data_IF_637223389360
#
_entry.id   IF_637223389360
#
_cell.length_a   1.000
_cell.length_b   1.000
_cell.length_c   1.000
_cell.angle_alpha   90.00
_cell.angle_beta   90.00
_cell.angle_gamma   90.00
#
_symmetry.space_group_name_H-M   'P 1'
#
loop_
_entity.id
_entity.type
_entity.pdbx_description
1 polymer ?
#
# COMPACT_ATOMS: atom_id res chain seq x y z
N UNK A 1 4.71 -8.59 7.33
CA UNK A 1 4.04 -7.80 5.99
C UNK A 1 2.67 -7.34 7.05
N UNK A 2 2.04 -6.17 5.64
CA UNK A 2 1.45 -4.70 6.43
C UNK A 2 -0.29 -5.41 5.94
N UNK A 3 -0.85 -4.18 6.69
CA UNK A 3 -2.18 -4.08 5.72
C UNK A 3 -2.35 -2.54 5.14
N UNK A 4 -3.04 -2.47 4.17
CA UNK A 4 -4.01 -1.35 3.43
C UNK A 4 -5.14 -1.61 2.90
N UNK A 5 -5.44 -0.16 3.16
CA UNK A 5 -6.72 0.33 2.37
C UNK A 5 -6.35 1.45 1.42
N UNK A 6 -7.51 1.86 0.39
CA UNK A 6 -7.34 3.32 -0.53
C UNK A 6 -8.91 3.02 -0.12
N UNK A 7 -9.32 4.01 -0.67
CA UNK A 7 -10.57 4.56 -1.19
C UNK A 7 -10.70 5.95 -1.92
N UNK A 8 -11.27 5.53 -3.24
CA UNK A 8 -11.79 6.53 -3.97
C UNK A 8 -13.05 7.42 -3.65
N UNK A 9 -12.95 8.68 -3.69
CA UNK A 9 -13.90 9.48 -2.85
C UNK A 9 -14.41 9.47 -1.68
N UNK A 10 -12.94 9.61 -0.83
CA UNK A 10 -12.91 9.51 0.57
C UNK A 10 -13.52 10.80 1.31
N UNK A 11 -14.82 10.65 1.75
CA UNK A 11 -15.39 11.93 2.87
C UNK A 11 -15.06 11.21 4.48
N UNK A 12 -14.23 11.60 5.10
CA UNK A 12 -13.81 11.21 6.23
C UNK A 12 -15.24 11.14 7.71
N UNK A 13 -16.36 12.37 7.44
CA UNK A 13 -17.35 11.75 8.07
C UNK A 13 -18.34 10.96 7.62
N UNK A 14 -17.81 10.19 6.21
CA UNK A 14 -19.22 9.07 5.93
C UNK A 14 -18.28 7.77 5.92
N UNK A 15 -16.93 8.02 6.19
CA UNK A 15 -16.31 6.57 6.38
C UNK A 15 -15.51 6.27 7.39
N UNK A 16 -16.02 7.03 8.48
CA UNK A 16 -15.44 6.91 10.09
C UNK A 16 -15.29 5.70 10.54
N UNK A 17 -16.77 5.11 10.40
CA UNK A 17 -16.34 3.41 10.67
C UNK A 17 -15.36 2.80 10.09
N UNK A 18 -15.38 2.86 8.42
CA UNK A 18 -14.67 2.04 7.66
C UNK A 18 -12.97 2.21 8.34
N UNK A 19 -12.71 3.49 8.52
CA UNK A 19 -11.08 3.82 9.25
C UNK A 19 -11.41 3.33 10.62
N UNK A 20 -12.10 3.05 11.18
CA UNK A 20 -11.84 2.55 12.58
C UNK A 20 -12.01 1.23 13.02
N UNK A 21 -12.66 0.49 11.83
CA UNK A 21 -12.37 -0.98 10.92
C UNK A 21 -11.59 -1.01 10.78
N UNK A 22 -10.59 -0.41 10.05
CA UNK A 22 -9.24 -0.67 9.30
C UNK A 22 -8.19 -0.25 10.55
N UNK A 23 -8.10 0.56 11.21
CA UNK A 23 -7.46 1.01 12.11
C UNK A 23 -7.39 0.04 12.86
N UNK A 24 -8.71 -1.10 13.46
CA UNK A 24 -8.09 -2.27 14.33
C UNK A 24 -7.43 -3.33 13.70
N UNK A 25 -7.24 -3.38 12.29
CA UNK A 25 -6.15 -4.18 11.59
C UNK A 25 -4.76 -3.98 12.27
N UNK A 26 -4.79 -2.80 12.63
CA UNK A 26 -2.84 -2.54 13.13
C UNK A 26 -2.77 -3.28 14.26
N UNK A 27 -3.28 -3.54 14.92
CA UNK A 27 -3.45 -4.77 16.11
C UNK A 27 -3.66 -6.01 15.80
N UNK A 28 -5.32 -6.64 14.87
CA UNK A 28 -5.83 -8.07 14.93
C UNK A 28 -5.51 -7.87 13.59
N UNK A 29 -5.25 -7.55 12.23
CA UNK A 29 -4.84 -8.10 11.38
C UNK A 29 -4.22 -9.36 11.22
N UNK A 30 -4.39 -10.04 10.66
CA UNK A 30 -3.58 -11.62 9.87
C UNK A 30 -2.44 -10.91 9.88
N UNK A 31 -1.50 -11.76 10.95
CA UNK A 31 -0.12 -11.99 10.51
C UNK A 31 0.49 -13.29 9.85
N UNK A 32 1.71 -13.24 9.11
CA UNK A 32 2.56 -14.57 8.19
C UNK A 32 2.39 -15.35 9.67
N UNK A 33 2.64 -16.69 9.60
CA UNK A 33 2.72 -17.85 10.71
C UNK A 33 4.32 -17.22 11.10
N UNK A 34 4.11 -18.01 12.48
CA UNK A 34 5.30 -17.05 13.35
C UNK A 34 5.65 -15.67 13.46
N UNK A 35 5.83 -15.13 12.93
CA UNK A 35 5.35 -13.61 13.38
C UNK A 35 4.47 -13.09 14.23
N UNK A 36 5.21 -12.04 15.28
CA UNK A 36 4.44 -11.00 16.26
C UNK A 36 3.13 -10.73 15.57
N UNK A 37 2.03 -10.34 16.31
CA UNK A 37 0.98 -9.77 16.10
C UNK A 37 0.99 -8.39 15.83
N UNK A 38 0.18 -8.03 15.20
CA UNK A 38 -0.09 -6.71 15.02
C UNK A 38 1.18 -5.94 13.69
N UNK A 39 0.55 -4.88 13.05
CA UNK A 39 1.21 -3.96 12.12
C UNK A 39 1.53 -2.73 12.70
N UNK A 40 3.09 -2.23 13.70
CA UNK A 40 3.36 -1.24 14.26
C UNK A 40 4.71 -1.07 14.01
N UNK A 41 4.74 -1.73 12.64
CA UNK A 41 6.66 -1.16 12.24
C UNK A 41 6.94 0.14 11.54
N UNK A 42 5.57 1.00 11.56
CA UNK A 42 5.36 2.21 11.36
C UNK A 42 4.44 2.19 10.19
N UNK A 43 3.69 3.44 9.74
CA UNK A 43 2.24 3.58 9.57
C UNK A 43 2.81 4.88 8.39
N UNK A 44 1.78 5.34 7.68
CA UNK A 44 1.66 6.68 6.78
C UNK A 44 -0.38 6.39 6.07
N UNK A 45 -0.02 7.73 5.99
CA UNK A 45 -1.50 8.30 4.66
C UNK A 45 -0.95 8.92 3.51
N UNK A 46 -1.52 8.66 2.56
CA UNK A 46 -1.07 9.45 1.45
C UNK A 46 -3.10 9.69 0.76
N UNK A 47 -2.91 10.93 0.43
CA UNK A 47 -3.99 11.34 -0.26
C UNK A 47 -3.63 12.79 -0.94
N UNK A 48 -4.43 13.44 -2.00
CA UNK A 48 -4.67 14.32 -3.25
C UNK A 48 -5.12 15.51 -1.93
N UNK A 49 -4.19 16.54 -2.63
CA UNK A 49 -5.28 18.22 -1.95
C UNK A 49 -4.59 18.88 -3.33
N UNK A 50 -5.61 19.33 -4.06
CA UNK A 50 -5.60 20.34 -5.71
C UNK A 50 -4.90 19.81 -6.76
N UNK A 51 -5.08 18.63 -6.91
CA UNK A 51 -4.33 17.28 -7.55
C UNK A 51 -3.31 17.06 -7.08
N UNK A 52 -2.35 17.73 -6.01
CA UNK A 52 -0.93 17.14 -5.96
C UNK A 52 -0.98 16.09 -4.46
N UNK A 53 -0.15 14.90 -4.49
CA UNK A 53 0.17 13.85 -3.93
C UNK A 53 0.82 14.39 -2.75
N UNK A 54 0.00 14.43 -1.47
CA UNK A 54 0.73 14.58 0.05
C UNK A 54 1.02 13.05 0.75
N UNK A 55 1.41 13.62 1.86
CA UNK A 55 2.03 11.96 2.21
C UNK A 55 2.24 12.84 4.11
N UNK A 56 1.76 11.77 5.08
CA UNK A 56 2.29 11.72 6.25
C UNK A 56 3.28 10.51 6.28
N UNK A 57 3.73 9.98 7.60
CA UNK A 57 4.80 8.86 7.32
C UNK A 57 5.00 8.89 9.08
N UNK A 58 5.31 8.33 10.04
CA UNK A 58 5.68 7.62 10.61
C UNK A 58 6.29 6.19 10.74
N UNK A 59 7.04 6.25 11.88
CA UNK A 59 8.62 4.91 11.87
C UNK A 59 7.94 4.25 13.61
N UNK A 60 6.55 5.11 13.91
CA UNK A 60 6.34 4.62 15.01
C UNK A 60 4.78 3.71 15.06
N UNK A 61 4.32 2.91 16.06
CA UNK A 61 3.21 2.46 15.97
C UNK A 61 2.33 3.31 15.97
N UNK A 62 1.06 3.33 14.73
CA UNK A 62 0.14 4.15 14.77
C UNK A 62 -0.76 3.60 15.35
N UNK A 63 -1.13 2.68 16.75
CA UNK A 63 -1.93 2.87 18.12
C UNK A 63 -1.34 3.57 18.72
N UNK A 64 -0.12 3.70 19.10
CA UNK A 64 0.68 4.62 20.19
C UNK A 64 0.67 6.34 19.72
N UNK A 65 -0.04 6.58 18.22
CA UNK A 65 -0.51 7.60 17.72
C UNK A 65 -1.72 8.12 17.09
N UNK A 66 -2.37 7.19 17.73
CA UNK A 66 -4.04 7.01 17.88
C UNK A 66 -4.56 8.75 16.91
N UNK A 67 -4.40 9.82 17.62
CA UNK A 67 -4.74 10.90 18.07
C UNK A 67 -3.90 11.43 17.05
N UNK A 68 -3.08 11.52 16.48
CA UNK A 68 -2.12 11.73 15.54
C UNK A 68 -2.64 11.71 13.64
N UNK A 69 -2.84 9.95 13.86
CA UNK A 69 -3.37 9.04 12.77
C UNK A 69 -5.06 9.73 12.50
N UNK A 70 -5.72 9.83 13.70
CA UNK A 70 -7.35 10.73 13.12
C UNK A 70 -7.45 12.10 13.49
N UNK A 71 -6.58 13.11 13.48
CA UNK A 71 -6.70 14.56 13.39
C UNK A 71 -5.79 14.29 12.08
N UNK A 72 -5.40 13.73 11.69
CA UNK A 72 -4.79 13.66 10.14
C UNK A 72 -5.93 14.01 9.01
N UNK A 73 -6.70 12.37 9.09
CA UNK A 73 -7.94 12.26 8.63
C UNK A 73 -9.02 13.40 8.61
N UNK A 74 -9.36 13.98 9.89
CA UNK A 74 -10.12 14.86 10.22
C UNK A 74 -9.69 16.37 9.19
N UNK A 75 -8.15 16.43 8.94
CA UNK A 75 -8.08 17.53 8.74
C UNK A 75 -8.20 17.65 7.18
N UNK A 76 -7.51 16.40 6.61
CA UNK A 76 -7.75 15.89 5.02
C UNK A 76 -9.28 16.24 4.81
N UNK A 77 -10.00 16.17 5.84
CA UNK A 77 -12.02 15.83 5.57
C UNK A 77 -12.26 15.26 4.39
N UNK A 78 -12.33 15.41 3.07
CA UNK A 78 -12.42 14.68 2.18
C UNK A 78 -11.00 15.20 1.05
N UNK A 79 -11.01 13.62 0.21
CA UNK A 79 -10.13 13.60 -1.03
C UNK A 79 -10.69 12.80 -2.00
N UNK A 80 -10.14 12.98 -3.65
CA UNK A 80 -10.47 11.76 -4.49
C UNK A 80 -9.87 10.50 -4.13
N UNK A 81 -8.70 10.40 -3.59
CA UNK A 81 -7.65 9.61 -3.39
C UNK A 81 -6.86 9.23 -1.67
N UNK A 82 -7.54 8.36 -1.25
CA UNK A 82 -7.00 8.07 0.25
C UNK A 82 -6.44 7.11 0.40
N UNK A 83 -5.21 6.52 0.49
CA UNK A 83 -4.14 5.52 0.81
C UNK A 83 -4.20 5.24 1.88
N UNK A 84 -4.16 4.61 3.20
CA UNK A 84 -3.71 4.48 4.16
C UNK A 84 -3.02 2.98 3.95
N UNK A 85 -1.62 2.79 4.81
CA UNK A 85 -0.97 1.58 5.22
C UNK A 85 -0.13 1.45 6.47
N UNK A 86 -0.23 0.50 7.25
CA UNK A 86 0.21 0.12 8.44
C UNK A 86 1.20 -1.27 7.93
N UNK A 87 2.76 -0.60 8.81
CA UNK A 87 4.05 -1.70 8.25
C UNK A 87 3.64 -2.43 9.37
N UNK A 88 4.30 -3.48 8.95
CA UNK A 88 5.12 -4.73 9.42
C UNK A 88 6.39 -5.23 8.92
N UNK A 89 7.73 -4.77 9.21
CA UNK A 89 8.78 -5.06 8.41
C UNK A 89 9.47 -6.66 8.09
N UNK A 90 9.64 -6.90 7.23
CA UNK A 90 10.27 -7.85 7.25
C UNK A 90 11.85 -7.89 7.44
N UNK A 91 12.54 -6.42 7.51
CA UNK A 91 14.07 -6.12 7.71
C UNK A 91 14.14 -6.05 9.09
N UNK A 92 15.00 -6.52 9.51
CA UNK A 92 15.62 -5.82 11.24
C UNK A 92 15.67 -4.34 11.16
N UNK A 93 15.68 -3.31 12.05
CA UNK A 93 15.95 -2.26 12.58
C UNK A 93 15.42 -0.88 11.39
N UNK A 94 14.13 -1.15 10.95
CA UNK A 94 14.23 -0.68 9.38
C UNK A 94 12.52 0.68 10.10
N UNK A 95 12.36 0.54 11.59
CA UNK A 95 11.30 1.14 11.73
C UNK A 95 11.61 3.17 11.90
N UNK A 96 11.35 3.66 10.63
CA UNK A 96 11.45 5.03 10.24
C UNK A 96 10.56 5.19 9.59
N UNK A 97 10.14 6.71 9.31
CA UNK A 97 9.17 7.51 8.18
C UNK A 97 9.78 7.07 6.62
N UNK A 98 10.79 7.14 6.51
CA UNK A 98 11.29 6.88 5.47
C UNK A 98 10.81 5.47 4.56
N UNK A 99 11.34 4.24 5.25
CA UNK A 99 10.85 3.13 5.31
C UNK A 99 9.09 2.62 5.36
N UNK A 100 8.16 3.80 5.45
CA UNK A 100 6.75 3.62 5.67
C UNK A 100 6.12 3.87 4.68
N UNK A 101 5.16 3.38 4.18
CA UNK A 101 4.21 3.40 2.76
C UNK A 101 3.01 4.36 3.11
N UNK A 102 2.69 5.26 2.24
CA UNK A 102 2.76 4.90 0.59
C UNK A 102 4.53 5.56 0.55
N UNK A 103 4.72 5.27 -0.73
CA UNK A 103 6.00 5.81 -1.14
C UNK A 103 5.39 7.29 -2.24
N UNK A 104 6.37 8.43 -2.29
CA UNK A 104 6.07 9.12 -3.74
C UNK A 104 6.85 9.45 -4.69
N UNK A 105 6.46 9.45 -5.79
CA UNK A 105 7.19 10.14 -6.56
C UNK A 105 6.54 11.03 -7.56
N UNK A 106 6.95 12.38 -7.77
CA UNK A 106 6.01 13.42 -7.80
C UNK A 106 4.20 13.23 -7.64
N UNK A 107 3.47 12.58 -8.03
CA UNK A 107 2.17 12.72 -8.20
C UNK A 107 1.67 11.24 -8.02
N UNK A 108 2.46 10.35 -8.11
CA UNK A 108 2.17 9.03 -7.94
C UNK A 108 2.47 8.16 -6.17
N UNK A 109 1.73 7.85 -5.69
CA UNK A 109 1.41 7.01 -4.62
C UNK A 109 1.73 5.53 -4.81
N UNK A 110 2.44 4.98 -4.39
CA UNK A 110 2.89 2.97 -4.05
C UNK A 110 2.81 2.74 -2.43
N UNK A 111 1.88 1.63 -2.54
CA UNK A 111 1.59 0.93 -1.14
C UNK A 111 2.33 -0.94 -1.55
N UNK A 112 3.03 -0.88 -0.75
CA UNK A 112 3.09 -2.68 -1.34
C UNK A 112 2.99 -3.67 0.00
N UNK A 113 2.64 -4.97 -0.44
CA UNK A 113 2.44 -5.66 1.11
C UNK A 113 3.03 -7.06 0.44
N UNK A 114 4.15 -7.73 0.68
CA UNK A 114 5.79 -8.31 0.32
C UNK A 114 6.43 -8.54 0.51
N UNK A 115 7.45 -9.07 -0.04
CA UNK A 115 8.68 -9.11 0.55
C UNK A 115 9.52 -9.51 -0.98
N UNK A 116 10.08 -8.27 -1.85
CA UNK A 116 11.40 -9.12 -2.29
C UNK A 116 12.53 -9.12 -2.17
N UNK A 117 12.83 -10.58 -1.99
CA UNK A 117 14.14 -10.93 -1.17
C UNK A 117 15.76 -10.40 -1.46
N UNK A 118 15.76 -10.43 -3.04
CA UNK A 118 16.92 -10.19 -3.72
C UNK A 118 17.17 -8.90 -4.32
N UNK A 119 16.52 -8.17 -4.28
CA UNK A 119 15.90 -6.55 -4.60
C UNK A 119 16.96 -5.55 -4.66
N UNK A 120 18.11 -5.75 -4.11
CA UNK A 120 19.22 -5.56 -4.44
C UNK A 120 19.96 -5.53 -5.76
N UNK A 121 19.64 -6.98 -6.59
CA UNK A 121 19.87 -7.05 -7.81
C UNK A 121 18.86 -5.88 -8.73
N UNK A 122 18.13 -5.29 -9.02
CA UNK A 122 16.93 -4.45 -9.41
C UNK A 122 17.92 -3.32 -8.69
N UNK A 123 17.93 -2.85 -7.74
CA UNK A 123 18.31 -1.62 -7.08
C UNK A 123 20.18 -0.96 -7.67
N UNK A 124 20.56 -2.15 -8.14
CA UNK A 124 21.90 -1.91 -9.00
C UNK A 124 21.46 -1.31 -10.49
N UNK A 125 20.51 -1.71 -10.98
CA UNK A 125 20.35 -1.73 -12.34
C UNK A 125 19.54 -0.42 -12.55
N UNK A 126 18.79 0.34 -11.42
CA UNK A 126 18.04 1.44 -11.44
C UNK A 126 18.61 2.37 -10.76
N UNK A 127 20.09 2.40 -10.05
CA UNK A 127 20.36 3.64 -9.74
C UNK A 127 20.42 4.86 -9.08
N UNK A 128 19.06 4.45 -8.48
CA UNK A 128 18.45 5.55 -8.29
C UNK A 128 19.43 7.02 -7.16
N UNK A 129 19.17 7.91 -7.11
CA UNK A 129 19.88 9.13 -6.93
C UNK A 129 19.78 8.72 -5.25
N UNK A 130 18.95 8.42 -4.67
CA UNK A 130 19.06 8.05 -2.98
C UNK A 130 19.20 6.87 -2.46
N UNK A 131 20.16 6.90 -1.34
CA UNK A 131 20.72 5.57 -0.88
C UNK A 131 19.71 4.90 0.30
N UNK A 132 20.12 3.74 0.29
CA UNK A 132 19.41 3.10 1.69
C UNK A 132 17.84 2.90 1.61
N UNK A 133 17.30 2.55 -0.15
CA UNK A 133 16.36 1.55 -0.38
C UNK A 133 16.14 0.46 0.03
N UNK A 134 14.62 -0.07 0.69
CA UNK A 134 14.28 -1.24 0.82
C UNK A 134 13.78 -2.18 -0.29
N UNK A 135 13.24 -3.15 -0.32
CA UNK A 135 12.61 -3.94 -1.48
C UNK A 135 11.55 -3.15 -2.02
N UNK A 136 10.64 -2.78 -1.31
CA UNK A 136 9.05 -2.19 -1.97
C UNK A 136 9.39 -0.83 -2.23
N UNK A 137 10.36 0.22 -1.83
CA UNK A 137 10.45 1.22 -2.75
C UNK A 137 11.77 0.82 -3.94
N UNK A 138 12.50 0.10 -4.05
CA UNK A 138 13.15 -0.20 -5.10
C UNK A 138 11.88 -0.26 -6.04
N UNK A 139 10.90 -1.62 -5.86
CA UNK A 139 9.95 -2.20 -7.11
C UNK A 139 9.24 -1.03 -7.02
N UNK A 140 9.16 0.11 -6.36
CA UNK A 140 8.08 1.58 -6.93
C UNK A 140 9.45 2.12 -7.75
N UNK A 141 10.39 2.54 -7.43
CA UNK A 141 11.66 3.09 -8.60
C UNK A 141 11.68 2.22 -9.76
N UNK A 142 11.77 1.18 -9.49
CA UNK A 142 11.72 0.07 -10.92
C UNK A 142 10.17 0.49 -11.49
N UNK A 143 9.28 0.15 -11.74
CA UNK A 143 7.90 0.74 -12.14
C UNK A 143 7.91 2.26 -12.69
N UNK A 144 8.79 3.42 -12.11
CA UNK A 144 9.28 4.74 -12.47
C UNK A 144 10.27 4.24 -13.86
N UNK A 145 11.28 3.49 -13.53
CA UNK A 145 12.02 3.35 -14.66
C UNK A 145 12.34 2.69 -15.60
N UNK A 146 11.01 2.11 -15.43
CA UNK A 146 10.91 1.00 -16.60
C UNK A 146 9.85 1.69 -17.85
N UNK A 147 10.71 1.29 -19.05
CA UNK A 147 9.91 2.05 -20.52
C UNK A 147 8.22 1.24 -20.88
N UNK A 148 7.89 1.87 -21.10
CA UNK A 148 5.99 1.94 -21.24
C UNK A 148 5.40 3.41 -21.54
N UNK A 149 4.40 3.18 -22.25
CA UNK A 149 3.71 4.21 -22.84
C UNK A 149 2.83 5.13 -21.69
N UNK A 150 2.52 4.13 -20.95
CA UNK A 150 1.46 4.61 -19.37
C UNK A 150 1.85 4.05 -18.01
N UNK A 151 1.71 4.50 -17.35
CA UNK A 151 2.05 4.00 -16.03
C UNK A 151 1.34 2.21 -15.79
N UNK A 152 0.62 1.88 -16.60
CA UNK A 152 0.13 0.68 -16.52
C UNK A 152 1.08 -0.35 -17.29
N UNK A 153 1.52 0.11 -18.35
CA UNK A 153 2.43 -0.69 -19.25
C UNK A 153 3.81 -0.77 -18.27
N UNK A 154 3.97 0.26 -17.41
CA UNK A 154 5.61 0.89 -16.83
C UNK A 154 5.05 -0.53 -15.86
N UNK A 155 4.42 -0.48 -15.13
CA UNK A 155 4.12 -1.74 -13.99
C UNK A 155 3.73 -3.15 -14.25
N UNK A 156 3.38 -3.21 -15.74
CA UNK A 156 3.36 -5.11 -15.68
C UNK A 156 4.80 -5.18 -16.70
N UNK A 157 5.36 -4.37 -17.15
CA UNK A 157 6.68 -4.60 -17.06
C UNK A 157 8.13 -4.64 -15.99
N UNK A 158 7.77 -3.99 -15.50
CA UNK A 158 8.58 -4.05 -14.07
C UNK A 158 8.06 -5.02 -12.91
N UNK A 159 6.75 -5.75 -13.40
CA UNK A 159 6.29 -6.58 -12.80
C UNK A 159 6.68 -8.14 -13.19
N UNK A 160 6.97 -8.18 -14.35
CA UNK A 160 7.47 -9.41 -15.07
C UNK A 160 8.86 -9.31 -15.34
N UNK A 161 9.97 -8.42 -14.47
CA UNK A 161 11.03 -8.26 -14.10
C UNK A 161 11.12 -9.09 -13.00
N UNK A 162 10.81 -8.39 -12.16
CA UNK A 162 10.75 -9.09 -10.81
C UNK A 162 10.42 -10.49 -10.78
N UNK A 163 9.18 -11.24 -11.50
CA UNK A 163 9.00 -11.93 -11.75
C UNK A 163 10.07 -13.37 -12.42
N UNK A 164 11.14 -12.71 -12.88
CA UNK A 164 12.17 -13.16 -13.94
C UNK A 164 13.22 -13.25 -13.03
N UNK A 165 13.71 -12.04 -12.27
CA UNK A 165 14.95 -11.94 -12.14
C UNK A 165 15.13 -12.05 -10.37
N UNK A 166 14.09 -12.33 -9.19
CA UNK A 166 13.87 -12.02 -7.66
C UNK A 166 13.24 -13.16 -7.27
N UNK A 167 13.56 -13.78 -6.01
CA UNK A 167 12.82 -14.27 -5.44
C UNK A 167 11.73 -13.50 -4.49
N UNK A 168 10.42 -13.47 -4.48
CA UNK A 168 9.52 -12.59 -3.76
C UNK A 168 8.43 -13.81 -3.16
N UNK A 169 7.88 -12.71 -2.40
CA UNK A 169 7.09 -13.61 -1.34
C UNK A 169 5.66 -13.24 -2.11
N UNK A 170 5.41 -11.62 -2.26
CA UNK A 170 3.97 -10.97 -3.26
C UNK A 170 4.81 -9.70 -3.49
N UNK A 171 4.32 -9.42 -4.41
CA UNK A 171 4.21 -8.44 -5.21
C UNK A 171 2.85 -7.38 -5.45
N UNK A 172 1.82 -8.03 -3.84
CA UNK A 172 0.59 -7.22 -4.24
C UNK A 172 0.87 -5.81 -3.22
N UNK A 173 -0.20 -4.87 -4.73
CA UNK A 173 0.44 -3.20 -4.04
C UNK A 173 -1.41 -2.71 -4.67
N UNK A 174 -0.83 -1.28 -4.05
CA UNK A 174 -2.37 -0.14 -4.09
C UNK A 174 -1.51 0.61 -4.60
N UNK A 175 -1.42 1.35 -5.95
CA UNK A 175 -1.03 2.18 -6.62
C UNK A 175 -1.79 3.50 -7.14
N UNK A 176 -1.34 4.94 -7.18
CA UNK A 176 -2.31 5.93 -7.88
C UNK A 176 -1.73 7.47 -8.35
N UNK A 177 -2.36 7.92 -9.60
CA UNK A 177 -1.63 8.70 -10.00
C UNK A 177 -2.31 10.24 -9.57
N UNK A 178 -3.46 9.91 -9.05
CA UNK A 178 -4.39 10.74 -8.61
C UNK A 178 -5.85 11.08 -9.11
N UNK A 179 -5.90 10.12 -10.17
CA UNK A 179 -7.19 9.79 -11.26
C UNK A 179 -7.60 8.56 -10.56
N UNK A 180 -6.96 7.59 -11.08
CA UNK A 180 -7.21 6.43 -10.73
C UNK A 180 -6.60 5.42 -9.63
N UNK A 181 -7.30 4.39 -8.90
CA UNK A 181 -6.61 3.47 -8.55
C UNK A 181 -6.25 2.53 -8.74
N UNK A 182 -4.98 2.15 -8.75
CA UNK A 182 -4.57 0.89 -9.31
C UNK A 182 -4.00 0.00 -8.73
N UNK A 183 -4.80 -1.59 -8.71
CA UNK A 183 -4.57 -2.80 -7.53
C UNK A 183 -4.03 -4.16 -8.18
N UNK A 184 -3.09 -4.40 -7.59
CA UNK A 184 -2.39 -5.72 -8.29
C UNK A 184 -2.35 -6.61 -7.15
N UNK A 185 -2.66 -7.82 -7.36
CA UNK A 185 -2.33 -8.87 -6.19
C UNK A 185 -1.70 -10.06 -6.67
N UNK A 186 -0.65 -10.25 -6.21
CA UNK A 186 0.48 -11.57 -6.84
C UNK A 186 1.20 -11.92 -5.39
N UNK A 187 1.42 -13.14 -5.30
CA UNK A 187 2.06 -14.18 -4.24
C UNK A 187 2.38 -15.27 -4.96
N UNK A 188 3.69 -16.03 -4.10
CA UNK A 188 3.83 -17.07 -4.21
C UNK A 188 4.07 -18.34 -3.22
N UNK A 189 3.67 -17.92 -2.13
CA UNK A 189 3.05 -18.11 -0.86
C UNK A 189 1.93 -17.38 -0.19
N UNK A 190 1.47 -18.03 1.28
CA UNK A 190 0.57 -17.56 1.70
C UNK A 190 -0.91 -16.83 1.24
N UNK A 191 -1.63 -17.20 0.22
CA UNK A 191 -2.29 -17.13 -0.38
C UNK A 191 -3.56 -16.02 0.29
N UNK A 192 -4.13 -16.62 1.65
CA UNK A 192 -5.04 -16.37 2.95
C UNK A 192 -4.20 -14.91 3.38
N UNK A 193 -3.19 -14.93 3.09
CA UNK A 193 -2.44 -13.30 3.54
C UNK A 193 -2.53 -12.29 3.06
N UNK A 194 -1.99 -12.73 1.76
CA UNK A 194 -1.57 -11.66 0.71
C UNK A 194 -3.21 -11.84 -0.19
N UNK A 195 -4.23 -10.97 0.45
CA UNK A 195 -5.55 -10.91 0.19
C UNK A 195 -5.73 -8.84 -0.46
N UNK A 196 -6.19 -8.64 -1.38
CA UNK A 196 -6.59 -7.52 -1.64
C UNK A 196 -8.27 -7.82 -2.26
N UNK A 197 -9.26 -6.91 -1.14
CA UNK A 197 -10.95 -7.16 -1.89
C UNK A 197 -11.04 -5.54 -2.33
N UNK A 198 -11.94 -5.63 -2.75
CA UNK A 198 -12.43 -4.44 -3.21
C UNK A 198 -14.03 -4.69 -2.94
N UNK A 199 -14.94 -3.14 -3.13
CA UNK A 199 -16.43 -3.18 -2.78
C UNK A 199 -16.45 -1.91 -3.14
N UNK A 200 -18.05 -1.26 -3.67
CA UNK A 200 -18.12 -0.07 -4.00
C UNK A 200 -19.45 0.09 -3.42
N UNK A 201 -19.41 1.17 -2.65
CA UNK A 201 -20.65 2.13 -1.92
C UNK A 201 -21.04 3.32 -1.99
N UNK A 202 -21.93 3.86 -2.16
CA UNK A 202 -22.11 5.36 -2.60
C UNK A 202 -21.94 6.56 -3.58
N UNK A 203 -21.00 5.99 -4.65
CA UNK A 203 -19.54 6.70 -5.64
C UNK A 203 -18.66 6.29 -4.60
N UNK A 204 -17.98 5.69 -3.70
CA UNK A 204 -16.84 5.54 -3.29
C UNK A 204 -16.27 3.92 -3.24
N UNK A 205 -15.53 3.58 -3.67
CA UNK A 205 -14.79 2.58 -4.28
C UNK A 205 -13.75 2.04 -2.84
N UNK A 206 -13.74 0.96 -2.44
CA UNK A 206 -13.00 0.87 -1.69
C UNK A 206 -12.58 -0.43 -1.77
N UNK A 207 -10.83 -0.65 -1.54
CA UNK A 207 -9.83 -1.65 -1.49
C UNK A 207 -9.47 -1.53 -0.53
N UNK A 208 -9.07 -3.23 0.08
CA UNK A 208 -8.71 -3.36 1.53
C UNK A 208 -7.97 -4.18 1.69
N UNK A 209 -6.90 -5.09 2.32
CA UNK A 209 -5.89 -6.03 2.64
C UNK A 209 -7.10 -7.38 3.34
N UNK A 210 -8.23 -6.72 4.34
CA UNK A 210 -8.85 -8.13 4.66
C UNK A 210 -10.16 -7.35 4.77
N UNK A 211 -11.43 -7.76 5.19
CA UNK A 211 -12.78 -7.55 5.21
C UNK A 211 -13.04 -7.11 6.26
N UNK A 212 -13.47 -5.71 6.64
CA UNK A 212 -13.00 -4.85 7.29
C UNK A 212 -14.96 -4.08 7.72
N UNK A 213 -16.08 -4.29 6.20
CA UNK A 213 -17.12 -4.54 7.12
C UNK A 213 -17.85 -5.12 6.54
N UNK A 214 -18.85 -5.64 7.21
CA UNK A 214 -20.29 -6.72 6.73
C UNK A 214 -21.19 -6.00 5.95
N UNK A 215 -21.44 -5.14 6.03
CA UNK A 215 -22.13 -4.12 5.33
C UNK A 215 -21.70 -3.86 4.03
N UNK A 216 -20.32 -4.16 3.45
CA UNK A 216 -20.46 -4.18 2.08
C UNK A 216 -20.07 -5.38 1.19
N UNK A 217 -20.33 -5.35 -0.04
CA UNK A 217 -20.24 -6.67 -0.76
C UNK A 217 -19.00 -6.66 -1.22
N UNK A 218 -18.01 -7.14 -0.28
CA UNK A 218 -16.73 -7.08 -0.64
C UNK A 218 -16.57 -8.37 -1.63
N UNK A 219 -15.87 -8.06 -2.48
CA UNK A 219 -15.14 -9.45 -3.73
C UNK A 219 -13.09 -9.56 -3.51
N UNK A 220 -13.33 -10.61 -3.45
CA UNK A 220 -11.63 -11.36 -3.27
C UNK A 220 -10.86 -11.12 -5.10
N UNK A 221 -9.69 -9.93 -5.21
CA UNK A 221 -9.20 -9.56 -6.20
C UNK A 221 -8.34 -10.86 -6.61
N UNK A 222 -8.66 -11.71 -8.01
CA UNK A 222 -7.80 -12.81 -8.05
C UNK A 222 -6.11 -12.76 -8.38
N UNK A 223 -5.69 -13.86 -8.28
CA UNK A 223 -4.10 -14.06 -8.33
C UNK A 223 -3.45 -13.20 -9.58
N UNK A 224 -2.63 -12.61 -10.19
CA UNK A 224 -2.37 -12.05 -10.92
C UNK A 224 -3.47 -10.93 -11.86
N UNK A 225 -3.89 -10.39 -11.34
CA UNK A 225 -5.08 -9.60 -11.66
C UNK A 225 -4.73 -8.21 -11.85
N UNK A 226 -4.73 -7.27 -12.25
CA UNK A 226 -4.23 -5.62 -12.04
C UNK A 226 -5.74 -5.30 -12.50
N UNK A 227 -6.30 -4.80 -11.65
CA UNK A 227 -7.57 -3.93 -11.47
C UNK A 227 -7.42 -2.31 -11.69
N UNK A 228 -8.17 -1.58 -11.57
CA UNK A 228 -8.15 -0.36 -12.05
C UNK A 228 -9.90 0.57 -11.57
N UNK A 229 -9.54 1.81 -10.92
CA UNK A 229 -11.11 1.80 -10.33
C UNK A 229 -10.61 3.42 -10.39
#
# INVERSE_FOLDING_TARGET
MCRMLAIKNFCFKEHKKIIENFFNLAKNGKVPPKNSKGHLDGWGIGWYKENFAKLYKSGNSVIEEKEKFFSILEEIKETKILIVHFRKSAWKNTNSSENSHPFKYKNILFAHNGTIYDYENILQQIKPKRTNLLDSETFFYLILATDGKNLEEKFKNAVKKIEKECNYSSLTCIFSDGKNIYTFRNFTKLENYYTLYYSELNNSFFICSEIISKDLPWQLLEKEQLFIC
#
